data_IF_444500967519
#
_entry.id   IF_444500967519
#
_cell.length_a   1.000
_cell.length_b   1.000
_cell.length_c   1.000
_cell.angle_alpha   90.00
_cell.angle_beta   90.00
_cell.angle_gamma   90.00
#
_symmetry.space_group_name_H-M   'P 1'
#
loop_
_entity.id
_entity.type
_entity.pdbx_description
1 polymer ?
#
# COMPACT_ATOMS: atom_id res chain seq x y z
N UNK A 1 13.49 -12.75 -21.00
CA UNK A 1 14.55 -13.23 -20.92
C UNK A 1 13.82 -14.87 -19.87
N UNK A 2 14.43 -15.74 -19.94
CA UNK A 2 13.57 -16.52 -18.43
C UNK A 2 14.68 -16.93 -17.56
N UNK A 3 14.11 -15.83 -16.46
CA UNK A 3 14.86 -15.54 -15.07
C UNK A 3 15.38 -16.80 -14.13
N UNK A 4 14.05 -17.55 -14.43
CA UNK A 4 14.21 -19.15 -13.25
C UNK A 4 15.65 -20.15 -13.86
N UNK A 5 16.39 -19.39 -14.66
CA UNK A 5 17.57 -20.32 -15.01
C UNK A 5 18.86 -19.72 -14.73
N UNK A 6 18.44 -18.21 -14.02
CA UNK A 6 19.70 -17.76 -13.73
C UNK A 6 20.15 -17.89 -12.22
N UNK A 7 21.51 -18.47 -11.52
CA UNK A 7 21.45 -18.86 -10.61
C UNK A 7 22.11 -17.63 -9.75
N UNK A 8 21.20 -16.43 -9.22
CA UNK A 8 21.25 -15.35 -9.12
C UNK A 8 22.15 -15.36 -7.17
N UNK A 9 21.53 -16.38 -7.29
CA UNK A 9 22.41 -16.63 -5.22
C UNK A 9 23.58 -16.86 -5.53
N UNK A 10 23.94 -18.09 -6.77
CA UNK A 10 25.16 -18.52 -7.17
C UNK A 10 25.96 -17.05 -7.51
N UNK A 11 25.71 -16.23 -8.30
CA UNK A 11 26.65 -15.11 -8.96
C UNK A 11 26.27 -14.06 -7.79
N UNK A 12 25.75 -13.78 -6.82
CA UNK A 12 26.00 -13.00 -5.29
C UNK A 12 26.97 -13.42 -4.57
N UNK A 13 27.21 -15.43 -4.15
CA UNK A 13 28.00 -15.73 -2.92
C UNK A 13 29.42 -15.38 -4.18
N UNK A 14 29.74 -15.81 -5.36
CA UNK A 14 30.84 -15.69 -5.78
C UNK A 14 31.26 -14.40 -5.58
N UNK A 15 30.50 -13.08 -6.32
CA UNK A 15 31.10 -11.87 -5.88
C UNK A 15 31.30 -11.54 -4.64
N UNK A 16 30.49 -12.26 -3.94
CA UNK A 16 30.82 -12.21 -2.19
C UNK A 16 31.89 -12.52 -1.74
N UNK A 17 32.92 -13.45 -2.15
CA UNK A 17 34.21 -14.21 -2.24
C UNK A 17 34.74 -13.59 -2.46
N UNK A 18 35.45 -13.22 -3.48
CA UNK A 18 35.97 -12.83 -4.59
C UNK A 18 36.48 -10.98 -3.46
N UNK A 19 35.66 -10.51 -3.13
CA UNK A 19 35.68 -9.16 -2.83
C UNK A 19 35.59 -9.49 -1.07
N UNK A 20 35.45 -10.88 0.05
CA UNK A 20 36.15 -10.53 0.60
C UNK A 20 37.82 -11.97 0.44
N UNK A 21 37.72 -12.65 -0.18
CA UNK A 21 39.65 -12.07 -1.04
C UNK A 21 40.24 -11.27 -0.58
N UNK A 22 39.98 -10.43 -1.58
CA UNK A 22 40.31 -9.05 -1.79
C UNK A 22 40.65 -8.18 -0.18
N UNK A 23 39.40 -8.24 0.53
CA UNK A 23 39.96 -7.67 1.91
C UNK A 23 40.59 -8.17 2.71
N UNK A 24 40.82 -9.42 2.52
CA UNK A 24 41.96 -10.48 3.61
C UNK A 24 43.40 -10.16 2.96
N UNK A 25 43.28 -9.68 1.74
CA UNK A 25 44.80 -9.58 1.03
C UNK A 25 45.37 -7.81 1.94
N UNK A 26 44.49 -7.41 1.96
CA UNK A 26 44.71 -5.92 2.18
C UNK A 26 45.00 -5.66 4.03
N UNK A 27 44.67 -7.43 4.95
CA UNK A 27 44.50 -6.94 5.78
C UNK A 27 43.16 -6.46 6.56
N UNK A 28 42.43 -6.52 5.63
CA UNK A 28 40.93 -5.50 6.41
C UNK A 28 39.53 -6.94 6.47
N UNK A 29 39.76 -8.08 6.14
CA UNK A 29 39.04 -9.55 7.01
C UNK A 29 39.65 -10.38 7.56
N UNK A 30 39.63 -10.69 8.74
CA UNK A 30 39.92 -11.29 9.42
C UNK A 30 39.42 -12.69 9.78
N UNK A 31 38.19 -13.11 9.02
CA UNK A 31 36.94 -14.21 8.91
C UNK A 31 37.17 -15.12 8.12
N UNK A 32 36.16 -15.70 8.52
CA UNK A 32 36.67 -17.24 7.11
C UNK A 32 34.78 -17.35 6.46
N UNK A 33 34.78 -17.51 5.16
CA UNK A 33 33.15 -17.20 4.61
C UNK A 33 33.42 -18.44 3.49
N UNK A 34 32.27 -19.37 4.15
CA UNK A 34 31.89 -20.15 3.41
C UNK A 34 30.31 -19.90 2.80
N UNK A 35 29.98 -20.21 1.69
CA UNK A 35 28.46 -19.71 1.13
C UNK A 35 27.68 -21.24 1.31
N UNK A 36 26.38 -21.27 1.37
CA UNK A 36 25.58 -22.21 1.02
C UNK A 36 24.38 -21.73 0.38
N UNK A 37 24.34 -21.90 -1.13
CA UNK A 37 22.55 -21.01 -1.53
C UNK A 37 21.69 -22.05 -1.73
N UNK A 38 20.58 -21.60 -1.53
CA UNK A 38 19.45 -22.38 -1.90
C UNK A 38 18.44 -21.93 -2.83
N UNK A 39 17.73 -22.59 -3.66
CA UNK A 39 16.36 -22.40 -4.68
C UNK A 39 15.70 -22.67 -4.30
N UNK A 40 14.26 -22.08 -3.50
CA UNK A 40 13.13 -22.41 -3.13
C UNK A 40 11.89 -22.03 -4.25
N UNK A 41 11.31 -22.69 -4.96
CA UNK A 41 9.77 -22.36 -5.59
C UNK A 41 9.29 -23.12 -6.25
N UNK A 42 9.55 -24.79 -7.16
CA UNK A 42 8.87 -25.76 -7.30
C UNK A 42 8.00 -26.45 -5.94
N UNK A 43 8.61 -26.88 -5.48
CA UNK A 43 8.41 -27.36 -3.99
C UNK A 43 7.15 -26.71 -3.47
N UNK A 44 6.90 -25.15 -3.43
CA UNK A 44 5.85 -24.65 -2.98
C UNK A 44 4.40 -24.03 -3.90
N UNK A 45 4.67 -24.23 -4.85
CA UNK A 45 3.61 -24.08 -6.23
C UNK A 45 2.61 -24.91 -6.18
N UNK A 46 2.75 -26.39 -5.76
CA UNK A 46 1.30 -27.40 -5.26
C UNK A 46 1.63 -28.16 -4.28
N UNK A 47 2.06 -27.43 -2.98
CA UNK A 47 1.86 -27.39 -1.66
C UNK A 47 0.39 -27.02 -1.39
N UNK A 48 -0.25 -28.09 -0.18
CA UNK A 48 -1.61 -28.05 0.55
C UNK A 48 -1.76 -26.66 0.44
N UNK A 49 -2.97 -25.90 -0.03
CA UNK A 49 -2.85 -24.51 0.26
C UNK A 49 -3.25 -24.23 1.82
N UNK A 50 -3.22 -23.09 2.12
CA UNK A 50 -3.44 -22.41 3.56
C UNK A 50 -4.59 -22.27 3.96
N UNK A 51 -5.50 -22.39 5.14
CA UNK A 51 -6.77 -22.21 5.11
C UNK A 51 -7.38 -21.18 4.95
N UNK A 52 -6.59 -20.41 4.85
CA UNK A 52 -6.82 -18.65 4.00
C UNK A 52 -7.15 -18.97 2.49
N UNK A 53 -6.19 -19.49 1.95
CA UNK A 53 -6.17 -19.77 0.51
C UNK A 53 -7.52 -20.93 -0.19
N UNK A 54 -7.63 -21.55 1.10
CA UNK A 54 -8.64 -22.39 0.26
C UNK A 54 -10.05 -21.92 0.73
N UNK A 55 -10.26 -21.21 1.20
CA UNK A 55 -11.55 -20.28 1.55
C UNK A 55 -11.86 -18.93 0.72
N UNK A 56 -10.33 -18.42 0.57
CA UNK A 56 -10.27 -17.80 -0.46
C UNK A 56 -10.82 -18.16 -2.12
N UNK A 57 -10.05 -19.32 -2.22
CA UNK A 57 -10.15 -19.80 -3.91
C UNK A 57 -11.79 -20.58 -3.89
N UNK A 58 -12.48 -20.97 -3.04
CA UNK A 58 -13.34 -21.67 -2.89
C UNK A 58 -14.92 -20.33 -2.93
N UNK A 59 -14.55 -18.97 -1.82
CA UNK A 59 -15.41 -17.85 -2.34
C UNK A 59 -15.18 -17.02 -4.02
N UNK A 60 -13.86 -17.17 -4.30
CA UNK A 60 -13.70 -17.08 -5.93
C UNK A 60 -14.74 -17.61 -6.56
N UNK A 61 -14.22 -18.89 -6.82
CA UNK A 61 -15.32 -19.63 -7.37
C UNK A 61 -16.55 -20.10 -7.44
N UNK A 62 -17.46 -19.55 -5.90
CA UNK A 62 -18.70 -18.77 -5.63
C UNK A 62 -19.00 -17.40 -6.24
N UNK A 63 -18.24 -16.91 -6.36
CA UNK A 63 -18.73 -15.42 -6.73
C UNK A 63 -18.58 -15.77 -7.75
N UNK A 64 -17.31 -16.13 -9.46
CA UNK A 64 -17.81 -16.60 -9.88
C UNK A 64 -19.00 -17.38 -10.96
N UNK A 65 -19.35 -18.15 -10.36
CA UNK A 65 -20.77 -19.07 -10.55
C UNK A 65 -21.87 -18.01 -10.78
N UNK A 66 -21.57 -17.14 -9.50
CA UNK A 66 -22.88 -16.08 -9.24
C UNK A 66 -22.82 -14.79 -10.57
N UNK A 67 -21.90 -14.56 -11.14
CA UNK A 67 -21.50 -13.63 -11.94
C UNK A 67 -21.92 -14.00 -13.46
N UNK A 68 -21.62 -15.28 -13.71
CA UNK A 68 -21.85 -16.05 -14.60
C UNK A 68 -23.59 -16.54 -15.23
N UNK A 69 -24.32 -16.91 -13.58
CA UNK A 69 -26.00 -16.56 -13.54
C UNK A 69 -26.71 -15.30 -13.84
N UNK A 70 -25.81 -14.55 -13.45
CA UNK A 70 -26.43 -13.23 -13.38
C UNK A 70 -26.33 -12.20 -14.43
N UNK A 71 -25.45 -12.82 -15.66
CA UNK A 71 -25.22 -12.67 -16.95
C UNK A 71 -23.93 -11.49 -17.38
N UNK A 72 -23.25 -11.61 -16.18
CA UNK A 72 -21.94 -10.42 -16.27
C UNK A 72 -20.82 -11.13 -16.77
N UNK A 73 -20.27 -10.70 -17.68
CA UNK A 73 -18.94 -11.34 -18.75
C UNK A 73 -17.91 -9.72 -18.12
N UNK A 74 -16.87 -10.27 -18.96
CA UNK A 74 -15.59 -9.21 -18.70
C UNK A 74 -15.42 -8.83 -17.51
N UNK A 75 -15.71 -9.29 -15.99
CA UNK A 75 -15.50 -9.12 -14.79
C UNK A 75 -14.40 -9.89 -14.24
N UNK A 76 -13.31 -9.34 -13.50
CA UNK A 76 -12.67 -10.09 -12.30
C UNK A 76 -13.27 -10.16 -11.43
N UNK A 77 -13.39 -11.57 -10.44
CA UNK A 77 -13.76 -11.47 -9.20
C UNK A 77 -12.88 -10.81 -8.29
N UNK A 78 -13.47 -9.91 -6.97
CA UNK A 78 -12.65 -9.37 -6.06
C UNK A 78 -13.34 -9.47 -4.41
N UNK A 79 -12.47 -9.93 -3.69
CA UNK A 79 -13.03 -10.07 -2.68
C UNK A 79 -12.49 -9.25 -1.43
N UNK A 80 -13.07 -9.15 -0.75
CA UNK A 80 -12.15 -7.08 -0.11
C UNK A 80 -12.60 -7.80 1.24
N UNK A 81 -11.68 -6.76 2.87
CA UNK A 81 -11.77 -7.26 3.82
C UNK A 81 -11.46 -8.49 4.31
N UNK A 82 -10.12 -8.82 3.67
CA UNK A 82 -9.70 -10.57 3.87
C UNK A 82 -9.16 -10.27 5.27
N UNK A 83 -8.52 -9.77 6.14
CA UNK A 83 -8.60 -9.27 7.06
C UNK A 83 -8.97 -9.71 8.22
N UNK A 84 -11.04 -9.79 7.87
CA UNK A 84 -11.96 -10.07 8.63
C UNK A 84 -12.24 -11.74 9.09
N UNK A 85 -12.72 -12.07 9.53
CA UNK A 85 -13.25 -13.36 9.54
C UNK A 85 -14.13 -13.63 8.44
N UNK A 86 -13.91 -14.80 7.84
CA UNK A 86 -14.80 -15.08 6.17
C UNK A 86 -15.59 -14.88 6.03
N UNK A 87 -17.03 -14.95 7.07
CA UNK A 87 -18.26 -13.98 6.96
C UNK A 87 -18.34 -12.59 6.75
N UNK A 88 -17.63 -11.82 7.14
CA UNK A 88 -17.26 -10.85 6.82
C UNK A 88 -16.66 -10.29 5.55
N UNK A 89 -16.27 -10.88 4.60
CA UNK A 89 -15.59 -10.95 3.38
C UNK A 89 -16.77 -10.25 2.23
N UNK A 90 -16.11 -9.17 1.50
CA UNK A 90 -17.34 -8.66 0.85
C UNK A 90 -16.65 -9.47 -0.91
N UNK A 91 -18.09 -9.83 -1.41
CA UNK A 91 -17.47 -10.48 -2.60
C UNK A 91 -18.20 -9.27 -3.21
N UNK A 92 -17.19 -9.19 -4.80
CA UNK A 92 -17.95 -7.93 -5.83
C UNK A 92 -16.94 -8.20 -7.09
N UNK A 93 -17.13 -7.46 -7.74
CA UNK A 93 -16.43 -7.78 -9.10
C UNK A 93 -15.97 -6.44 -10.01
N UNK A 94 -14.95 -6.06 -10.60
CA UNK A 94 -14.22 -5.81 -11.20
C UNK A 94 -14.34 -5.68 -12.53
N UNK A 95 -14.66 -4.58 -13.70
CA UNK A 95 -14.18 -5.01 -15.06
C UNK A 95 -13.12 -4.81 -15.50
N UNK A 96 -12.94 -6.18 -16.11
CA UNK A 96 -11.47 -6.45 -16.61
C UNK A 96 -10.56 -5.00 -17.48
N UNK A 97 -11.71 -3.80 -18.04
CA UNK A 97 -10.79 -3.01 -18.70
C UNK A 97 -10.03 -2.02 -17.74
N UNK A 98 -10.86 -2.09 -16.60
CA UNK A 98 -10.04 -1.16 -15.44
C UNK A 98 -8.70 -1.46 -14.87
N UNK A 99 -8.38 -2.68 -15.29
CA UNK A 99 -6.95 -3.40 -14.98
C UNK A 99 -6.27 -2.74 -16.05
N UNK A 100 -6.36 -2.83 -17.45
CA UNK A 100 -5.65 -2.44 -18.50
C UNK A 100 -4.62 -1.04 -18.78
N UNK A 101 -3.59 -1.28 -18.97
CA UNK A 101 -2.87 -0.34 -19.60
C UNK A 101 -2.55 -0.75 -21.35
N UNK A 102 -2.36 0.26 -21.74
CA UNK A 102 -1.69 0.50 -23.35
C UNK A 102 -0.11 0.63 -22.84
N UNK A 103 0.91 -0.47 -23.21
CA UNK A 103 1.72 -0.63 -23.74
C UNK A 103 2.51 -0.65 -25.04
N UNK A 104 3.36 0.69 -25.26
CA UNK A 104 4.04 0.45 -26.41
C UNK A 104 4.83 -1.34 -26.59
N UNK A 105 4.74 -1.37 -28.11
CA UNK A 105 5.52 -2.58 -27.92
C UNK A 105 7.17 -2.45 -28.15
N UNK A 106 7.87 -3.22 -27.48
CA UNK A 106 9.15 -3.55 -27.12
C UNK A 106 10.57 -3.07 -27.69
N UNK A 107 9.93 -3.48 -29.01
CA UNK A 107 10.77 -2.37 -30.42
C UNK A 107 11.34 -1.68 -30.77
N UNK A 108 10.62 -0.61 -29.64
CA UNK A 108 10.95 0.80 -29.98
C UNK A 108 11.30 1.41 -28.77
N UNK A 109 11.98 0.56 -27.96
CA UNK A 109 12.58 1.03 -26.36
C UNK A 109 14.06 1.27 -27.02
N UNK A 110 14.47 2.78 -27.25
CA UNK A 110 16.03 3.48 -27.06
C UNK A 110 17.00 2.40 -26.25
N UNK A 111 17.04 2.24 -25.20
CA UNK A 111 17.65 1.59 -24.97
C UNK A 111 18.09 -0.08 -25.26
N UNK A 112 17.61 -0.24 -26.29
CA UNK A 112 18.38 -2.05 -26.84
C UNK A 112 18.48 -1.70 -28.45
N UNK A 113 17.72 -0.35 -29.38
CA UNK A 113 18.32 -0.78 -30.27
C UNK A 113 19.33 -0.10 -30.74
N UNK A 114 20.16 0.42 -30.03
CA UNK A 114 21.13 1.34 -29.60
C UNK A 114 22.47 0.11 -30.37
N UNK A 115 22.70 -1.11 -30.21
CA UNK A 115 23.30 -1.97 -30.05
C UNK A 115 23.85 -3.15 -31.47
N UNK A 116 22.98 -2.92 -32.01
CA UNK A 116 22.75 -4.01 -33.38
C UNK A 116 22.73 -3.47 -34.92
N UNK A 117 24.14 -2.54 -34.79
CA UNK A 117 24.20 -1.69 -36.44
C UNK A 117 25.81 -1.55 -36.68
N UNK A 118 26.24 -2.47 -37.33
CA UNK A 118 27.48 -2.10 -38.20
C UNK A 118 27.58 -1.16 -39.36
N UNK A 119 28.76 -0.23 -39.30
CA UNK A 119 28.71 0.71 -39.82
C UNK A 119 28.82 0.46 -41.07
N UNK A 120 27.85 1.40 -41.85
CA UNK A 120 27.81 0.85 -43.79
C UNK A 120 27.32 2.35 -44.22
N UNK A 121 27.82 3.41 -45.08
CA UNK A 121 27.33 4.78 -45.66
C UNK A 121 25.87 5.39 -46.00
N UNK A 122 26.20 6.46 -45.90
CA UNK A 122 25.12 7.18 -45.46
C UNK A 122 24.79 8.09 -47.06
N UNK A 123 23.30 7.27 -47.91
CA UNK A 123 22.63 8.11 -48.93
C UNK A 123 21.21 7.55 -48.30
N UNK A 124 20.06 8.41 -47.91
CA UNK A 124 19.25 8.59 -48.16
C UNK A 124 18.37 9.81 -47.66
N UNK A 125 18.04 10.72 -48.40
CA UNK A 125 17.27 12.46 -48.34
C UNK A 125 15.67 11.78 -48.45
N UNK A 126 15.16 11.70 -47.34
CA UNK A 126 13.42 10.91 -46.54
C UNK A 126 13.49 12.83 -46.34
N UNK A 127 12.42 13.51 -46.64
CA UNK A 127 12.11 15.12 -45.96
C UNK A 127 10.83 14.63 -45.08
N UNK A 128 10.74 15.66 -44.20
CA UNK A 128 10.28 15.33 -42.42
C UNK A 128 9.03 15.49 -43.01
N UNK A 129 8.23 14.96 -43.72
CA UNK A 129 6.87 14.29 -43.72
C UNK A 129 6.74 13.24 -44.00
N UNK A 130 7.95 12.19 -44.09
CA UNK A 130 7.33 10.81 -44.40
C UNK A 130 7.66 10.31 -43.17
N UNK A 131 8.46 10.65 -42.00
CA UNK A 131 8.57 10.21 -40.61
C UNK A 131 7.45 10.63 -39.50
N UNK A 132 6.21 11.57 -40.34
CA UNK A 132 5.23 11.73 -39.48
C UNK A 132 4.27 10.73 -39.57
N UNK A 133 4.26 10.22 -41.57
CA UNK A 133 3.53 9.34 -41.82
C UNK A 133 3.55 7.80 -42.00
N UNK A 134 4.97 7.74 -41.78
CA UNK A 134 5.61 6.03 -41.15
C UNK A 134 5.57 5.80 -39.73
N UNK A 135 4.61 6.37 -38.58
CA UNK A 135 4.22 6.12 -37.82
C UNK A 135 2.78 4.90 -38.01
N UNK A 136 3.46 3.80 -38.58
CA UNK A 136 3.10 2.74 -38.99
C UNK A 136 2.32 2.20 -37.52
N UNK A 137 0.60 2.11 -37.94
CA UNK A 137 0.63 1.25 -37.41
C UNK A 137 0.97 0.28 -36.05
N UNK A 138 1.11 1.38 -35.54
CA UNK A 138 1.13 1.14 -33.66
C UNK A 138 0.03 -0.02 -33.11
N UNK A 139 0.09 -1.13 -32.79
CA UNK A 139 -0.89 -1.60 -31.91
C UNK A 139 -0.11 -1.89 -30.61
N UNK A 140 -0.64 -0.80 -29.94
CA UNK A 140 -0.59 -0.63 -28.47
C UNK A 140 -1.18 -2.20 -27.94
N UNK A 141 -0.83 -2.94 -27.37
CA UNK A 141 -1.32 -3.75 -26.65
C UNK A 141 -2.08 -3.75 -25.57
N UNK A 142 -3.00 -4.11 -25.02
CA UNK A 142 -3.89 -3.89 -23.88
C UNK A 142 -3.02 -4.47 -23.04
N UNK A 143 -1.94 -4.68 -22.30
CA UNK A 143 -2.01 -5.81 -21.22
C UNK A 143 -2.19 -5.20 -19.43
N UNK A 144 -2.86 -6.48 -18.44
CA UNK A 144 -2.04 -5.47 -17.46
C UNK A 144 -0.72 -6.08 -16.25
N UNK A 145 -0.80 -4.47 -16.30
CA UNK A 145 0.96 -4.34 -15.54
C UNK A 145 0.56 -5.35 -14.52
N UNK A 146 2.18 -5.86 -14.09
CA UNK A 146 2.56 -6.62 -12.93
C UNK A 146 2.26 -5.54 -11.83
N UNK A 147 1.46 -6.04 -10.59
CA UNK A 147 1.80 -5.30 -9.47
C UNK A 147 3.11 -5.58 -8.55
N UNK A 148 4.10 -4.65 -8.47
CA UNK A 148 5.57 -4.66 -7.99
C UNK A 148 5.25 -4.00 -6.77
N UNK A 149 5.82 -4.23 -5.82
CA UNK A 149 6.35 -4.11 -4.37
C UNK A 149 6.17 -2.19 -4.31
N UNK A 150 5.14 -2.21 -3.99
CA UNK A 150 4.89 -0.43 -3.22
C UNK A 150 6.28 -0.15 -2.10
N UNK A 151 6.90 0.97 -2.71
CA UNK A 151 8.63 1.34 -1.74
C UNK A 151 8.37 2.34 -1.20
N UNK A 152 6.88 2.79 -1.16
CA UNK A 152 5.68 4.07 -0.11
C UNK A 152 4.94 3.10 0.66
N UNK A 153 4.71 1.70 0.66
CA UNK A 153 3.81 1.00 0.98
C UNK A 153 3.98 0.49 2.79
N UNK A 154 2.97 0.48 3.38
CA UNK A 154 3.11 0.43 4.68
C UNK A 154 3.92 -0.80 5.17
N UNK A 155 3.74 -1.82 4.63
CA UNK A 155 4.60 -3.40 4.40
C UNK A 155 6.52 -3.15 4.58
N UNK A 156 6.27 -2.72 3.08
CA UNK A 156 8.12 -1.85 2.95
C UNK A 156 8.60 -1.26 4.02
N UNK A 157 7.81 -0.36 4.27
CA UNK A 157 8.29 0.97 5.59
C UNK A 157 8.96 0.18 6.75
N UNK A 158 7.77 -0.87 7.39
CA UNK A 158 7.82 -1.53 8.41
C UNK A 158 9.31 -2.31 8.05
N UNK A 159 8.96 -3.58 6.96
CA UNK A 159 10.49 -4.10 6.67
C UNK A 159 11.80 -3.19 6.48
N UNK A 160 11.55 -2.01 6.17
CA UNK A 160 12.58 -1.52 5.96
C UNK A 160 13.33 -0.81 7.45
N UNK A 161 12.54 -0.37 8.97
CA UNK A 161 12.61 0.12 10.02
C UNK A 161 13.12 -1.39 10.64
N UNK A 162 13.05 -2.57 10.45
CA UNK A 162 13.26 -3.81 11.07
C UNK A 162 14.70 -4.15 10.44
N UNK A 163 14.77 -4.41 9.21
CA UNK A 163 15.73 -4.91 8.25
C UNK A 163 17.50 -4.32 9.02
N UNK A 164 17.65 -2.87 9.31
CA UNK A 164 18.60 -2.37 10.37
C UNK A 164 19.02 -3.29 11.25
N UNK A 165 18.37 -3.62 12.04
CA UNK A 165 18.57 -4.01 13.48
C UNK A 165 18.64 -5.86 12.84
N UNK A 166 18.01 -6.61 11.67
CA UNK A 166 18.29 -7.86 11.40
C UNK A 166 19.67 -8.04 10.54
N UNK A 167 19.70 -7.15 10.09
CA UNK A 167 21.89 -7.21 9.59
C UNK A 167 22.56 -7.45 10.56
N UNK A 168 22.55 -6.80 11.94
CA UNK A 168 23.63 -7.10 12.79
C UNK A 168 23.17 -7.90 14.09
N UNK A 169 21.86 -7.94 14.44
CA UNK A 169 21.51 -9.01 15.75
C UNK A 169 21.08 -10.32 14.68
N UNK A 170 20.95 -11.19 15.71
CA UNK A 170 20.28 -12.72 15.30
C UNK A 170 19.10 -12.52 15.50
N UNK A 171 18.18 -12.37 14.99
CA UNK A 171 16.70 -11.64 14.97
C UNK A 171 15.69 -13.25 14.02
N UNK A 172 16.57 -13.93 14.15
CA UNK A 172 15.64 -14.94 13.74
C UNK A 172 14.36 -15.31 14.04
N UNK A 173 12.97 -15.45 12.71
CA UNK A 173 11.98 -16.40 13.45
C UNK A 173 11.80 -17.68 12.89
N UNK A 174 11.46 -18.66 13.40
CA UNK A 174 10.94 -20.34 13.12
C UNK A 174 9.23 -20.20 12.96
N UNK A 175 8.94 -20.06 11.40
CA UNK A 175 7.34 -19.85 11.95
C UNK A 175 6.41 -21.41 12.15
N UNK A 176 7.44 -22.17 11.44
CA UNK A 176 6.72 -23.78 11.24
C UNK A 176 5.88 -24.65 10.46
N UNK A 177 5.52 -25.26 10.50
CA UNK A 177 4.81 -25.69 9.18
C UNK A 177 3.15 -24.73 9.32
N UNK A 178 2.68 -25.12 7.69
CA UNK A 178 1.32 -24.52 7.73
C UNK A 178 0.65 -25.39 8.41
N UNK A 179 -0.04 -25.00 9.78
CA UNK A 179 -1.00 -25.61 10.23
C UNK A 179 -2.39 -25.52 9.81
N UNK A 180 -3.73 -26.84 10.08
CA UNK A 180 -4.48 -27.26 9.64
C UNK A 180 -5.90 -26.78 11.03
N UNK A 181 -5.59 -27.18 11.69
CA UNK A 181 -6.36 -26.74 13.07
C UNK A 181 -5.62 -25.83 14.09
N UNK A 182 -6.65 -25.50 15.19
CA UNK A 182 -6.41 -24.52 16.05
C UNK A 182 -5.97 -23.15 15.63
N UNK A 183 -5.54 -21.86 16.43
CA UNK A 183 -5.66 -20.34 16.46
C UNK A 183 -4.23 -20.54 15.29
N UNK A 184 -3.56 -20.72 15.20
CA UNK A 184 -2.43 -20.78 13.88
C UNK A 184 -2.91 -20.93 11.96
N UNK A 185 -4.12 -21.83 12.33
CA UNK A 185 -5.07 -22.02 10.93
C UNK A 185 -5.21 -20.98 10.12
N UNK A 186 -5.82 -19.92 11.14
CA UNK A 186 -6.39 -18.50 10.66
C UNK A 186 -5.16 -17.47 10.29
N UNK A 187 -3.60 -18.21 10.30
CA UNK A 187 -2.86 -16.76 10.11
C UNK A 187 -2.67 -16.98 8.61
N UNK A 188 -2.96 -15.66 8.24
CA UNK A 188 -2.37 -15.22 6.82
C UNK A 188 -1.27 -14.40 6.71
N UNK A 189 -0.89 -13.63 5.06
CA UNK A 189 0.48 -13.50 4.94
C UNK A 189 0.28 -11.89 5.98
N UNK A 190 1.69 -11.58 6.29
CA UNK A 190 2.14 -10.43 6.97
C UNK A 190 2.19 -8.98 6.30
N UNK A 191 2.60 -9.36 4.73
CA UNK A 191 2.03 -8.26 4.04
C UNK A 191 0.93 -7.88 4.22
N UNK A 192 0.04 -8.53 3.72
CA UNK A 192 -1.72 -8.56 4.11
C UNK A 192 -2.42 -7.84 5.36
N UNK A 193 -1.65 -7.83 6.25
CA UNK A 193 -2.08 -7.59 7.71
C UNK A 193 -1.56 -6.22 7.73
N UNK A 194 -0.16 -5.78 7.58
CA UNK A 194 0.82 -4.32 7.88
C UNK A 194 -0.57 -3.85 7.04
N UNK A 195 -0.56 -4.43 5.13
CA UNK A 195 -1.21 -3.12 4.59
C UNK A 195 -2.94 -3.11 5.18
N UNK A 196 -3.50 -4.10 5.31
CA UNK A 196 -5.00 -3.44 5.48
C UNK A 196 -5.77 -4.11 6.70
N UNK A 197 -4.71 -4.62 8.03
CA UNK A 197 -5.30 -5.01 9.29
C UNK A 197 -6.01 -3.73 10.37
N UNK A 198 -5.17 -2.32 9.70
CA UNK A 198 -5.25 -1.07 10.89
C UNK A 198 -6.77 -0.90 10.27
N UNK A 199 -7.00 -0.77 8.80
CA UNK A 199 -8.02 0.21 8.26
C UNK A 199 -9.15 -0.92 8.31
N UNK A 200 -9.35 -2.00 8.43
CA UNK A 200 -10.16 -3.47 8.91
C UNK A 200 -10.74 -3.04 9.90
N UNK A 201 -9.80 -2.91 11.24
CA UNK A 201 -10.35 -2.93 12.72
C UNK A 201 -10.94 -1.72 12.92
N UNK A 202 -10.41 -0.17 12.11
CA UNK A 202 -11.03 1.10 12.08
C UNK A 202 -12.70 1.19 11.83
N UNK A 203 -12.84 0.06 10.30
CA UNK A 203 -13.77 -0.04 10.39
C UNK A 203 -14.98 -0.68 11.12
N UNK A 204 -14.33 -1.92 11.76
CA UNK A 204 -14.80 -2.81 12.89
C UNK A 204 -15.32 -1.51 14.27
N UNK A 205 -14.45 -0.89 14.80
CA UNK A 205 -14.68 0.47 15.21
C UNK A 205 -15.41 1.34 15.28
N UNK A 206 -15.50 1.96 13.98
CA UNK A 206 -17.12 2.73 13.65
C UNK A 206 -18.02 1.67 13.18
N UNK A 207 -18.13 0.50 12.64
CA UNK A 207 -19.63 -0.10 12.87
C UNK A 207 -20.34 0.18 14.78
N UNK A 208 -19.20 -0.31 15.68
CA UNK A 208 -19.17 -0.53 16.94
C UNK A 208 -19.86 0.70 17.78
N UNK A 209 -19.07 1.80 17.14
CA UNK A 209 -19.66 3.30 17.48
C UNK A 209 -20.93 3.59 17.00
N UNK A 210 -21.46 2.89 15.89
CA UNK A 210 -22.95 3.67 15.67
C UNK A 210 -23.87 2.82 15.96
N UNK A 211 -23.51 1.62 16.40
CA UNK A 211 -24.27 0.47 16.96
C UNK A 211 -24.69 1.39 18.88
N UNK A 212 -23.10 1.52 19.52
CA UNK A 212 -23.95 2.12 20.22
C UNK A 212 -24.32 3.15 20.58
N UNK A 213 -24.18 4.55 19.68
CA UNK A 213 -24.75 5.73 19.34
C UNK A 213 -26.10 5.14 19.59
N UNK A 214 -26.49 4.43 18.72
CA UNK A 214 -27.90 4.32 18.18
C UNK A 214 -28.86 3.75 19.44
N UNK A 215 -28.17 2.74 20.00
CA UNK A 215 -28.71 2.02 20.94
C UNK A 215 -28.60 3.30 23.01
N UNK A 216 -27.69 4.42 22.70
CA UNK A 216 -27.86 5.60 23.39
C UNK A 216 -28.85 6.37 23.20
N UNK A 217 -29.24 6.91 21.70
CA UNK A 217 -29.93 8.25 21.33
C UNK A 217 -31.21 7.38 21.59
N UNK A 218 -31.37 7.06 22.49
CA UNK A 218 -33.47 6.19 22.70
C UNK A 218 -34.25 8.04 23.70
N UNK A 219 -35.69 7.52 23.55
CA UNK A 219 -35.79 8.52 24.26
C UNK A 219 -35.87 8.44 26.10
N UNK A 220 -35.48 10.00 26.08
CA UNK A 220 -35.38 10.08 27.96
C UNK A 220 -33.71 10.82 27.71
N UNK A 221 -33.24 10.88 26.64
CA UNK A 221 -31.50 11.21 26.93
C UNK A 221 -31.75 13.05 26.89
N UNK A 222 -30.24 13.64 27.39
CA UNK A 222 -29.89 15.01 27.26
C UNK A 222 -30.30 15.60 25.93
N UNK A 223 -30.79 16.87 25.99
CA UNK A 223 -30.88 17.49 24.45
C UNK A 223 -29.59 17.94 24.14
N UNK A 224 -28.50 18.26 25.19
CA UNK A 224 -27.15 18.36 24.86
C UNK A 224 -26.93 17.90 23.84
N UNK A 225 -26.32 16.27 24.80
CA UNK A 225 -25.74 14.71 24.16
C UNK A 225 -26.32 14.68 22.59
N UNK A 226 -27.63 15.02 22.24
CA UNK A 226 -28.58 14.03 21.23
C UNK A 226 -28.29 15.74 19.79
N UNK A 227 -27.80 16.98 20.38
CA UNK A 227 -27.57 17.63 19.71
C UNK A 227 -26.36 17.81 18.63
N UNK A 228 -25.06 17.45 19.90
CA UNK A 228 -24.17 16.98 19.53
C UNK A 228 -23.66 15.80 18.49
N UNK A 229 -24.23 15.00 18.84
CA UNK A 229 -24.65 13.54 17.96
C UNK A 229 -25.29 13.91 16.71
N UNK A 230 -26.38 14.50 16.45
CA UNK A 230 -26.87 14.61 15.23
C UNK A 230 -26.19 16.12 14.42
N UNK A 231 -25.26 16.67 14.94
CA UNK A 231 -24.37 17.26 14.05
C UNK A 231 -23.30 17.48 13.64
N UNK A 232 -22.73 16.19 14.80
CA UNK A 232 -21.78 15.30 14.68
C UNK A 232 -21.93 13.83 13.14
N UNK A 233 -22.71 13.49 13.39
CA UNK A 233 -23.12 12.72 12.43
C UNK A 233 -23.53 13.01 11.07
N UNK A 234 -24.39 14.31 11.33
CA UNK A 234 -24.98 15.21 9.90
C UNK A 234 -23.77 15.55 9.07
N UNK A 235 -22.15 16.18 9.83
CA UNK A 235 -21.58 16.74 9.20
C UNK A 235 -20.65 14.86 8.47
N UNK A 236 -20.40 14.18 9.39
CA UNK A 236 -20.06 12.91 8.66
C UNK A 236 -20.45 12.40 7.13
N UNK A 237 -22.49 12.44 7.28
CA UNK A 237 -22.98 12.50 6.32
C UNK A 237 -22.62 13.34 5.21
N UNK A 238 -22.89 14.51 5.59
CA UNK A 238 -22.21 16.13 4.28
C UNK A 238 -20.69 15.62 3.72
N UNK A 239 -19.86 15.11 4.67
CA UNK A 239 -18.38 14.77 3.62
C UNK A 239 -18.74 13.42 2.93
N UNK A 240 -19.06 12.47 3.28
CA UNK A 240 -19.91 11.28 2.67
C UNK A 240 -20.30 11.69 1.11
N UNK A 241 -21.45 12.26 1.19
CA UNK A 241 -22.35 12.49 -0.06
C UNK A 241 -22.21 14.06 -0.63
N UNK A 242 -21.62 14.79 0.00
CA UNK A 242 -21.68 16.24 -0.63
C UNK A 242 -19.77 16.48 -0.26
N UNK A 243 -18.95 16.18 -0.87
CA UNK A 243 -17.90 16.54 -0.23
C UNK A 243 -17.45 18.37 -1.01
N UNK A 244 -17.57 18.59 -2.34
CA UNK A 244 -17.41 19.58 -3.00
C UNK A 244 -18.37 20.55 -2.35
N UNK A 245 -19.36 20.47 -1.22
CA UNK A 245 -19.96 21.27 -0.82
C UNK A 245 -19.46 21.99 0.54
N UNK A 246 -18.78 21.02 1.13
CA UNK A 246 -18.31 21.87 2.58
C UNK A 246 -16.85 23.18 2.13
N UNK A 247 -15.83 22.71 0.98
CA UNK A 247 -15.30 23.53 0.12
C UNK A 247 -15.91 24.74 -0.34
N UNK A 248 -17.00 24.65 -0.48
CA UNK A 248 -17.97 26.02 -0.99
C UNK A 248 -18.54 26.90 0.17
N UNK A 249 -18.91 26.33 0.96
CA UNK A 249 -19.81 26.75 2.40
C UNK A 249 -18.90 26.83 3.84
N UNK A 250 -17.38 27.01 3.42
CA UNK A 250 -16.76 27.79 4.59
C UNK A 250 -17.02 29.24 4.68
N UNK A 251 -18.04 30.07 4.84
CA UNK A 251 -17.86 31.35 5.50
C UNK A 251 -16.73 31.47 6.15
N UNK A 252 -15.92 32.79 5.95
CA UNK A 252 -14.75 33.43 6.86
C UNK A 252 -14.46 33.41 8.14
N UNK A 253 -14.01 31.94 8.82
CA UNK A 253 -13.56 31.94 10.07
C UNK A 253 -12.56 33.39 10.21
N UNK A 254 -13.19 34.41 9.98
CA UNK A 254 -12.60 35.95 10.84
C UNK A 254 -13.23 37.03 10.93
N UNK A 255 -14.84 36.90 11.28
CA UNK A 255 -14.85 38.69 11.31
C UNK A 255 -16.12 38.20 13.00
N UNK A 256 -14.87 37.93 13.64
CA UNK A 256 -15.29 38.47 15.53
C UNK A 256 -15.71 39.61 14.79
N UNK A 257 -17.38 39.64 15.42
CA UNK A 257 -17.69 41.11 15.98
C UNK A 257 -17.06 42.05 16.23
N UNK A 258 -17.14 43.13 15.61
CA UNK A 258 -17.16 45.12 16.41
C UNK A 258 -18.08 45.69 15.25
N UNK A 259 -19.29 45.76 16.11
CA UNK A 259 -19.55 46.88 15.55
C UNK A 259 -20.16 47.66 17.00
N UNK A 260 -19.57 48.60 17.19
CA UNK A 260 -19.30 49.55 18.78
C UNK A 260 -19.10 50.60 18.70
N UNK A 261 -19.18 51.70 17.83
CA UNK A 261 -19.37 53.42 18.38
C UNK A 261 -17.75 53.75 18.45
N UNK A 262 -17.65 54.81 17.69
CA UNK A 262 -17.12 56.21 18.27
C UNK A 262 -15.93 56.75 17.72
N UNK A 263 -15.94 57.82 17.01
CA UNK A 263 -14.60 59.24 17.04
C UNK A 263 -13.35 58.91 17.16
N UNK A 264 -12.70 59.95 16.14
CA UNK A 264 -11.78 60.04 15.75
C UNK A 264 -10.65 59.85 16.88
N UNK A 265 -9.57 60.02 16.67
CA UNK A 265 -7.94 60.62 17.15
C UNK A 265 -6.50 59.33 16.71
N UNK A 266 -6.07 59.87 15.61
CA UNK A 266 -4.28 58.90 15.80
C UNK A 266 -3.84 60.06 17.01
N UNK A 267 -2.48 59.75 17.09
CA UNK A 267 -1.57 58.84 16.59
C UNK A 267 -0.68 58.62 18.15
N UNK A 268 0.45 58.01 18.05
CA UNK A 268 1.64 57.11 18.25
C UNK A 268 2.56 55.90 18.99
N UNK A 269 2.80 55.16 18.54
CA UNK A 269 4.34 55.36 18.86
C UNK A 269 4.47 53.84 19.59
N UNK A 270 5.84 53.10 19.54
CA UNK A 270 6.59 52.22 20.17
C UNK A 270 6.24 50.65 20.68
N UNK A 271 6.92 49.60 20.54
CA UNK A 271 8.12 48.86 20.65
C UNK A 271 8.01 48.29 22.43
N UNK A 272 8.45 46.96 22.11
CA UNK A 272 9.23 46.68 23.25
C UNK A 272 8.15 45.33 23.68
N UNK A 273 9.14 43.85 23.73
CA UNK A 273 9.24 42.88 24.46
C UNK A 273 8.12 42.52 25.73
N UNK A 274 8.20 41.02 25.42
CA UNK A 274 8.00 40.01 26.58
C UNK A 274 7.40 38.69 26.49
N UNK A 275 8.25 38.35 26.87
CA UNK A 275 8.90 36.56 26.86
C UNK A 275 8.86 35.89 27.89
N UNK A 276 8.12 34.63 27.90
CA UNK A 276 7.78 33.69 28.52
C UNK A 276 6.60 32.19 28.23
N UNK A 277 7.09 31.29 27.79
CA UNK A 277 7.41 30.35 28.72
C UNK A 277 5.90 29.40 28.71
N UNK A 278 5.79 27.99 28.75
CA UNK A 278 6.56 26.85 28.89
C UNK A 278 5.83 26.32 27.78
N UNK A 279 6.88 24.46 27.67
CA UNK A 279 6.53 23.46 26.49
C UNK A 279 5.56 22.37 27.54
N UNK A 280 4.62 21.68 27.01
CA UNK A 280 4.32 20.64 26.93
C UNK A 280 4.55 19.94 26.10
N UNK A 281 5.41 19.20 25.79
CA UNK A 281 5.85 17.87 24.88
C UNK A 281 5.39 16.44 25.69
N UNK A 282 3.91 15.96 25.20
CA UNK A 282 3.79 14.79 25.57
C UNK A 282 4.44 13.74 25.16
N UNK A 283 5.41 13.19 25.33
CA UNK A 283 5.93 11.69 25.21
C UNK A 283 5.02 10.82 24.70
N UNK A 284 5.34 9.85 23.67
CA UNK A 284 4.60 8.54 23.31
C UNK A 284 5.73 7.54 23.38
N UNK A 285 5.77 7.11 24.71
CA UNK A 285 6.68 6.08 25.34
C UNK A 285 5.53 5.15 26.13
N UNK A 286 4.98 3.92 25.69
CA UNK A 286 4.79 2.64 25.96
C UNK A 286 3.76 2.05 25.03
N UNK A 287 4.13 0.97 24.38
CA UNK A 287 3.73 -0.32 24.44
C UNK A 287 5.17 -1.09 24.34
N UNK A 288 5.36 -1.83 25.31
CA UNK A 288 5.93 -2.81 25.09
C UNK A 288 5.37 -3.79 25.55
N UNK A 289 5.59 -4.75 25.33
CA UNK A 289 5.57 -6.60 25.40
C UNK A 289 4.08 -6.72 25.96
N UNK A 290 3.53 -8.03 25.02
CA UNK A 290 3.03 -9.02 25.26
C UNK A 290 3.51 -10.24 24.71
N UNK A 291 4.43 -10.61 25.45
CA UNK A 291 4.52 -12.39 25.44
C UNK A 291 3.27 -13.20 26.29
N UNK A 292 2.70 -14.01 25.61
CA UNK A 292 2.46 -14.87 26.58
C UNK A 292 2.30 -16.18 24.95
N UNK A 293 2.42 -17.06 25.72
CA UNK A 293 1.61 -18.15 24.72
C UNK A 293 0.47 -18.83 23.87
#
# INVERSE_FOLDING_TARGET
IRFERLETEELLAQMVKEELEYRQSVGRYCGKFQAVTHFFGYQGRSSMPSQFDANLAFAYGHLASILVESGVTGHCCSIRGLCGPVKDWHLGSIPFVTLMKLVPTPQDNPTFAARGGQAGDPKLTNSAKDIRQQRSVMTDLPIIPSAEVNLDGKAYRWMKTAAEQWALEDRFCNPGPIQFTGPAANFFNRELFEEQAEYYDMVCRVERYTNILRQTCTFGVSDSFLKNAYVSLTGLLMLAFHPDELTAKLPALTTGDDDADGEGAAPPGSAFFGRSGEGFGVSLSRFSKREDF
#
